data_IF_593501845854
#
_entry.id   IF_593501845854
#
_cell.length_a   1.000
_cell.length_b   1.000
_cell.length_c   1.000
_cell.angle_alpha   90.00
_cell.angle_beta   90.00
_cell.angle_gamma   90.00
#
_symmetry.space_group_name_H-M   'P 1'
#
loop_
_entity.id
_entity.type
_entity.pdbx_description
1 polymer ?
#
# COMPACT_ATOMS: atom_id res chain seq x y z
N UNK A 1 -7.37 -5.37 -6.71
CA UNK A 1 -6.39 -4.61 -5.86
C UNK A 1 -5.84 -4.67 -4.80
N UNK A 2 -4.72 -4.03 -4.82
CA UNK A 2 -4.17 -3.48 -3.37
C UNK A 2 -5.52 -2.75 -2.09
N UNK A 3 -5.39 -2.68 -1.04
CA UNK A 3 -6.37 -2.02 -0.21
C UNK A 3 -5.72 -1.28 0.74
N UNK A 4 -5.43 0.33 1.11
CA UNK A 4 -5.09 0.65 2.42
C UNK A 4 -6.68 0.96 3.06
N UNK A 5 -6.90 0.11 4.73
CA UNK A 5 -7.85 0.71 5.91
C UNK A 5 -7.07 1.67 6.03
N UNK A 6 -8.61 2.82 6.11
CA UNK A 6 -8.27 4.20 6.74
C UNK A 6 -8.93 4.38 8.06
N UNK A 7 -8.74 5.12 8.68
CA UNK A 7 -9.41 5.17 10.25
C UNK A 7 -10.82 5.36 10.32
N UNK A 8 -11.18 6.22 9.15
CA UNK A 8 -12.49 6.66 8.82
C UNK A 8 -13.65 5.07 8.71
N UNK A 9 -13.51 4.08 8.53
CA UNK A 9 -13.91 2.98 8.18
C UNK A 9 -14.15 2.62 6.69
N UNK A 10 -13.26 3.27 5.76
CA UNK A 10 -13.07 3.02 4.85
C UNK A 10 -11.63 2.39 4.19
N UNK A 11 -11.78 1.73 2.81
CA UNK A 11 -10.57 1.47 1.76
C UNK A 11 -10.62 2.32 0.78
N UNK A 12 -8.95 2.52 0.65
CA UNK A 12 -9.06 3.03 -0.05
C UNK A 12 -8.07 2.38 -1.34
N UNK A 13 -8.12 2.53 -2.47
CA UNK A 13 -7.55 1.34 -3.58
C UNK A 13 -6.11 2.37 -4.05
N UNK A 14 -4.90 1.46 -3.34
CA UNK A 14 -3.39 2.16 -3.31
C UNK A 14 -2.98 1.62 -4.76
N UNK A 15 -3.25 0.25 -5.35
CA UNK A 15 -2.86 -0.45 -6.75
C UNK A 15 -3.38 -0.77 -7.36
N UNK A 16 -4.01 -1.15 -8.50
CA UNK A 16 -5.20 -2.04 -9.34
C UNK A 16 -4.13 -2.82 -10.32
N UNK A 17 -4.36 -3.69 -10.93
CA UNK A 17 -3.89 -4.51 -12.42
C UNK A 17 -4.76 -5.35 -12.31
N UNK A 18 -4.86 -5.39 -13.84
CA UNK A 18 -5.75 -6.24 -14.45
C UNK A 18 -6.88 -5.57 -15.08
N UNK A 19 -6.91 -4.53 -14.25
CA UNK A 19 -8.37 -3.89 -15.15
C UNK A 19 -8.11 -2.80 -16.41
N UNK A 20 -9.09 -2.23 -17.66
CA UNK A 20 -9.12 -1.72 -18.30
C UNK A 20 -9.11 0.15 -17.33
N UNK A 21 -8.10 0.93 -18.27
CA UNK A 21 -8.02 2.31 -17.81
C UNK A 21 -9.17 3.00 -17.48
N UNK A 22 -10.43 2.67 -18.03
CA UNK A 22 -11.88 3.29 -17.27
C UNK A 22 -12.24 2.61 -16.38
N UNK A 23 -11.72 1.82 -15.78
CA UNK A 23 -12.35 0.79 -14.86
C UNK A 23 -11.40 0.25 -13.65
N UNK A 24 -10.15 1.49 -13.68
CA UNK A 24 -9.31 1.28 -13.08
C UNK A 24 -9.84 2.40 -11.27
N UNK A 25 -9.54 1.67 -10.33
CA UNK A 25 -10.02 1.85 -9.38
C UNK A 25 -9.14 2.86 -8.25
N UNK A 26 -8.08 2.93 -9.06
CA UNK A 26 -7.06 3.45 -7.79
C UNK A 26 -7.26 5.35 -7.45
N UNK A 27 -6.97 5.45 -6.26
CA UNK A 27 -7.46 6.25 -5.43
C UNK A 27 -8.89 6.59 -5.13
N UNK A 28 -9.77 5.37 -5.39
CA UNK A 28 -11.21 5.89 -5.17
C UNK A 28 -11.42 4.95 -3.67
N UNK A 29 -12.40 5.66 -2.84
CA UNK A 29 -12.45 4.91 -1.41
C UNK A 29 -14.08 4.29 -1.41
N UNK A 30 -13.93 3.51 -0.19
CA UNK A 30 -15.16 2.42 -0.21
C UNK A 30 -15.46 2.10 1.45
N UNK A 31 -17.07 2.00 1.55
CA UNK A 31 -17.03 1.85 2.56
C UNK A 31 -16.68 0.60 3.20
N UNK A 32 -15.96 0.34 4.83
CA UNK A 32 -16.00 -1.02 5.32
C UNK A 32 -17.74 -1.55 5.61
N UNK A 33 -17.88 -2.20 4.79
CA UNK A 33 -19.65 -2.91 5.14
C UNK A 33 -19.52 -4.41 4.66
N UNK A 34 -20.16 -4.93 5.46
CA UNK A 34 -20.40 -6.54 5.31
C UNK A 34 -20.96 -6.71 3.59
N UNK A 35 -21.76 -5.60 2.84
CA UNK A 35 -22.11 -6.05 1.78
C UNK A 35 -21.40 -6.01 0.32
N UNK A 36 -19.88 -5.93 0.78
CA UNK A 36 -19.12 -5.91 0.29
C UNK A 36 -18.18 -6.68 0.53
N UNK A 37 -17.96 -8.18 0.04
CA UNK A 37 -16.62 -8.95 -0.09
C UNK A 37 -14.98 -8.42 0.60
N UNK A 38 -14.97 -7.04 0.06
CA UNK A 38 -13.36 -6.73 0.90
C UNK A 38 -13.87 -5.92 2.57
N UNK A 39 -15.37 -5.25 2.86
CA UNK A 39 -15.51 -5.19 3.80
C UNK A 39 -16.05 -5.91 4.89
N UNK A 40 -16.71 -6.83 4.43
CA UNK A 40 -17.07 -8.61 4.96
C UNK A 40 -15.38 -9.21 5.77
N UNK A 41 -14.67 -9.48 4.54
CA UNK A 41 -13.25 -10.24 5.36
C UNK A 41 -12.71 -9.22 6.18
N UNK A 42 -12.50 -7.92 6.08
CA UNK A 42 -12.26 -7.23 7.46
C UNK A 42 -12.97 -7.64 8.68
N UNK A 43 -14.34 -7.21 8.35
CA UNK A 43 -15.59 -7.65 9.50
C UNK A 43 -15.15 -8.99 10.22
N UNK A 44 -15.35 -9.85 9.51
CA UNK A 44 -15.05 -11.46 10.10
C UNK A 44 -13.44 -11.47 10.03
N UNK A 45 -12.35 -10.84 9.68
CA UNK A 45 -10.70 -11.09 10.13
C UNK A 45 -10.72 -12.59 9.41
N UNK A 46 -11.33 -12.60 8.17
CA UNK A 46 -10.93 -13.88 7.33
C UNK A 46 -11.14 -14.00 6.02
N UNK A 47 -10.29 -14.65 5.26
CA UNK A 47 -10.38 -14.91 3.85
C UNK A 47 -11.46 -15.26 3.33
N UNK A 48 -11.64 -14.61 2.71
CA UNK A 48 -13.68 -14.46 1.65
C UNK A 48 -13.25 -15.15 0.02
N UNK A 49 -13.92 -16.24 -0.33
CA UNK A 49 -13.42 -16.63 -1.83
C UNK A 49 -15.21 -16.76 -2.10
N UNK A 50 -15.67 -15.77 -3.45
CA UNK A 50 -16.20 -15.90 -3.70
C UNK A 50 -16.35 -16.38 -5.18
N UNK A 51 -17.49 -17.24 -5.79
CA UNK A 51 -17.57 -17.66 -7.32
C UNK A 51 -18.57 -16.87 -7.49
N UNK A 52 -18.56 -15.83 -8.59
CA UNK A 52 -19.41 -15.30 -9.23
C UNK A 52 -21.22 -16.13 -9.92
N UNK A 53 -22.14 -16.01 -9.05
CA UNK A 53 -23.31 -16.31 -9.44
C UNK A 53 -24.40 -15.41 -9.61
N UNK A 54 -25.88 -15.99 -9.91
CA UNK A 54 -26.92 -14.70 -10.16
C UNK A 54 -26.70 -14.59 -8.88
N UNK A 55 -26.57 -15.43 -7.38
CA UNK A 55 -26.70 -14.76 -6.10
C UNK A 55 -25.63 -14.04 -5.63
N UNK A 56 -24.73 -14.14 -6.09
CA UNK A 56 -23.51 -13.37 -5.82
C UNK A 56 -23.97 -11.29 -5.31
N UNK A 57 -24.51 -10.53 -6.55
CA UNK A 57 -25.53 -9.92 -6.30
C UNK A 57 -26.65 -9.83 -5.52
N UNK A 58 -27.18 -10.75 -5.11
CA UNK A 58 -27.95 -10.78 -3.84
C UNK A 58 -27.00 -10.65 -2.39
N UNK A 59 -26.22 -11.08 -2.05
CA UNK A 59 -25.17 -11.67 -1.14
C UNK A 59 -24.10 -10.47 -0.89
N UNK A 60 -24.13 -9.40 -2.01
CA UNK A 60 -23.37 -8.19 -2.09
C UNK A 60 -23.90 -6.92 -3.23
N UNK A 61 -25.14 -6.28 -2.89
CA UNK A 61 -25.87 -5.75 -3.16
C UNK A 61 -25.07 -4.50 -3.28
N UNK A 62 -23.93 -3.80 -2.42
CA UNK A 62 -23.60 -2.67 -2.75
C UNK A 62 -22.54 -2.70 -4.36
N UNK A 63 -22.43 -3.89 -4.97
CA UNK A 63 -21.54 -4.08 -6.49
C UNK A 63 -23.26 -4.12 -7.41
N UNK A 64 -24.31 -4.16 -7.29
CA UNK A 64 -25.48 -3.89 -8.21
C UNK A 64 -25.19 -2.44 -9.11
N UNK A 65 -24.47 -1.00 -8.52
CA UNK A 65 -24.52 -0.32 -8.68
C UNK A 65 -23.46 0.50 -9.75
N UNK A 66 -22.28 -0.96 -9.69
CA UNK A 66 -20.98 -0.95 -9.98
C UNK A 66 -20.53 -1.93 -10.52
N UNK A 67 -21.10 -2.32 -11.53
CA UNK A 67 -21.03 -4.36 -12.07
C UNK A 67 -19.57 -3.92 -12.45
N UNK A 68 -18.61 -4.89 -12.15
CA UNK A 68 -17.60 -5.03 -12.68
C UNK A 68 -17.57 -6.12 -14.04
N UNK A 69 -17.41 -5.19 -15.22
CA UNK A 69 -17.41 -6.16 -16.35
C UNK A 69 -15.77 -6.42 -16.82
N UNK A 70 -15.43 -7.58 -16.14
CA UNK A 70 -14.88 -8.53 -15.96
C UNK A 70 -14.86 -9.83 -16.28
N UNK A 71 -14.06 -10.44 -17.66
CA UNK A 71 -14.17 -12.07 -17.36
C UNK A 71 -13.81 -13.01 -16.12
N UNK A 72 -13.43 -12.43 -15.34
CA UNK A 72 -13.41 -13.30 -13.58
C UNK A 72 -14.62 -13.91 -13.76
N UNK A 73 -14.29 -14.86 -13.28
CA UNK A 73 -15.22 -16.32 -12.63
C UNK A 73 -15.03 -16.36 -11.31
N UNK A 74 -14.31 -16.04 -10.26
CA UNK A 74 -14.34 -16.34 -8.97
C UNK A 74 -13.60 -14.69 -8.80
N UNK A 75 -12.93 -14.48 -7.11
CA UNK A 75 -12.53 -14.00 -6.43
C UNK A 75 -12.21 -14.04 -5.05
N UNK A 76 -11.05 -13.88 -4.46
CA UNK A 76 -10.45 -13.65 -3.06
C UNK A 76 -10.25 -12.54 -2.23
N UNK A 77 -10.53 -12.06 -1.49
CA UNK A 77 -10.48 -11.04 -0.55
C UNK A 77 -9.64 -11.64 0.33
N UNK A 78 -8.12 -11.00 0.90
CA UNK A 78 -7.19 -11.73 2.06
C UNK A 78 -7.10 -10.21 2.69
N UNK A 79 -7.65 -10.15 3.85
CA UNK A 79 -7.59 -9.18 5.03
C UNK A 79 -5.91 -9.67 5.42
N UNK A 80 -4.71 -8.92 5.08
CA UNK A 80 -3.68 -8.47 5.52
C UNK A 80 -3.27 -8.69 7.35
N UNK A 81 -3.65 -7.49 7.34
CA UNK A 81 -3.64 -6.71 8.82
C UNK A 81 -4.43 -6.05 8.93
N UNK A 82 -4.45 -5.36 10.15
CA UNK A 82 -5.54 -3.74 10.69
C UNK A 82 -5.45 -2.67 9.61
N UNK A 83 -4.34 -2.60 8.48
CA UNK A 83 -4.52 -1.29 7.64
C UNK A 83 -4.33 -1.92 6.14
N UNK A 84 -4.54 -3.41 5.80
CA UNK A 84 -4.18 -3.84 4.41
C UNK A 84 -5.04 -5.07 3.81
N UNK A 85 -5.47 -4.69 2.83
CA UNK A 85 -6.34 -5.63 2.32
C UNK A 85 -5.97 -6.26 0.74
N UNK A 86 -5.87 -7.37 0.26
CA UNK A 86 -5.82 -7.69 -1.03
C UNK A 86 -7.15 -8.24 -1.90
N UNK A 87 -7.13 -8.11 -2.63
CA UNK A 87 -8.64 -8.40 -3.85
C UNK A 87 -7.99 -8.85 -5.00
N UNK A 88 -8.08 -10.40 -5.02
CA UNK A 88 -7.58 -10.78 -6.43
C UNK A 88 -8.97 -11.34 -7.22
N UNK A 89 -9.15 -11.14 -8.46
CA UNK A 89 -10.24 -11.39 -9.62
C UNK A 89 -9.47 -12.72 -10.14
N UNK A 90 -9.82 -13.77 -10.57
CA UNK A 90 -9.42 -15.27 -11.02
C UNK A 90 -10.87 -15.56 -12.36
N UNK A 91 -9.73 -16.34 -13.67
CA UNK A 91 -10.65 -16.82 -14.55
C UNK A 91 -10.95 -18.46 -14.42
N UNK A 92 -11.06 -18.60 -13.46
CA UNK A 92 -11.09 -20.07 -12.84
C UNK A 92 -12.15 -20.07 -11.92
N UNK A 93 -13.05 -21.24 -11.38
CA UNK A 93 -13.93 -21.54 -10.19
C UNK A 93 -12.26 -21.72 -8.81
N UNK A 94 -12.51 -21.99 -7.89
CA UNK A 94 -12.36 -22.39 -6.92
C UNK A 94 -12.24 -24.03 -6.58
N UNK A 95 -10.89 -24.50 -6.60
CA UNK A 95 -10.62 -26.22 -6.60
C UNK A 95 -9.97 -26.43 -4.66
N UNK A 96 -10.59 -27.72 -4.65
CA UNK A 96 -10.02 -28.18 -3.09
C UNK A 96 -8.46 -27.91 -3.01
N UNK A 97 -7.83 -26.92 -1.40
CA UNK A 97 -6.78 -26.91 -1.67
C UNK A 97 -5.98 -25.39 -1.81
N UNK A 98 -7.32 -24.69 -2.67
CA UNK A 98 -6.79 -23.15 -2.85
C UNK A 98 -6.97 -22.22 -1.83
N UNK A 99 -7.31 -22.94 -0.31
CA UNK A 99 -7.47 -22.00 1.28
C UNK A 99 -6.16 -22.13 1.24
N UNK A 100 -5.51 -23.33 1.21
CA UNK A 100 -4.00 -23.06 1.37
C UNK A 100 -2.74 -22.44 0.87
N UNK A 101 -2.79 -22.19 -0.09
CA UNK A 101 -2.31 -20.99 -1.49
C UNK A 101 -3.08 -19.59 -1.04
N UNK A 102 -3.78 -19.55 -0.59
CA UNK A 102 -3.81 -17.73 -0.08
C UNK A 102 -3.85 -17.41 1.39
N UNK A 103 -4.09 -18.57 2.28
CA UNK A 103 -3.58 -18.28 3.57
C UNK A 103 -2.01 -18.49 3.62
N UNK A 104 -1.17 -19.19 2.75
CA UNK A 104 0.75 -18.78 2.70
C UNK A 104 0.76 -17.49 2.08
N UNK A 105 -0.35 -16.91 1.11
CA UNK A 105 -0.02 -15.60 0.82
C UNK A 105 -0.01 -14.73 1.99
N UNK A 106 -0.95 -15.15 2.74
CA UNK A 106 -1.68 -13.89 3.51
C UNK A 106 -0.10 -13.83 4.76
N UNK A 107 0.01 -14.86 5.19
CA UNK A 107 1.25 -14.89 5.92
C UNK A 107 3.01 -14.50 5.30
N UNK A 108 2.56 -14.50 4.10
CA UNK A 108 4.10 -13.84 3.83
C UNK A 108 3.84 -12.22 3.41
N UNK A 109 2.17 -11.93 2.85
CA UNK A 109 2.09 -10.66 3.14
C UNK A 109 2.15 -9.87 4.56
N UNK A 110 2.21 -10.59 5.46
CA UNK A 110 2.07 -10.71 6.96
C UNK A 110 3.29 -9.84 7.55
N UNK A 111 4.17 -10.92 7.04
CA UNK A 111 5.69 -10.54 6.98
C UNK A 111 6.47 -9.45 6.44
N UNK A 112 6.04 -8.96 4.80
CA UNK A 112 6.82 -8.34 4.75
C UNK A 112 5.93 -7.07 5.15
N UNK A 113 4.67 -6.60 5.53
CA UNK A 113 4.41 -5.67 5.67
C UNK A 113 4.42 -5.10 7.35
N UNK A 114 4.79 -6.23 7.99
CA UNK A 114 5.43 -6.03 9.56
C UNK A 114 6.76 -5.62 9.42
N UNK A 115 7.44 -6.06 8.48
CA UNK A 115 9.18 -5.73 8.81
C UNK A 115 9.59 -4.79 7.22
N UNK A 116 9.16 -4.79 6.74
CA UNK A 116 9.55 -3.79 5.04
C UNK A 116 8.30 -2.59 4.71
N UNK A 117 7.09 -3.18 4.63
CA UNK A 117 6.20 -2.34 4.65
C UNK A 117 6.05 -1.18 5.39
N UNK A 118 5.88 -1.52 6.80
CA UNK A 118 6.07 -0.22 7.31
C UNK A 118 7.14 1.00 7.08
N UNK A 119 7.93 0.39 7.02
CA UNK A 119 9.06 1.71 6.46
C UNK A 119 8.80 1.61 5.02
N UNK A 120 9.06 1.78 4.39
CA UNK A 120 7.96 2.44 2.96
C UNK A 120 6.69 2.71 2.60
N UNK A 121 5.61 2.22 4.11
CA UNK A 121 4.36 3.12 3.80
C UNK A 121 5.11 4.40 5.07
N UNK A 122 5.59 4.12 5.92
CA UNK A 122 6.10 5.54 6.77
C UNK A 122 6.54 6.41 5.98
N UNK A 123 7.35 5.99 5.16
CA UNK A 123 8.18 7.20 4.30
C UNK A 123 6.79 7.42 2.87
N UNK A 124 5.87 6.94 2.46
CA UNK A 124 5.24 7.44 1.58
C UNK A 124 3.81 8.91 2.28
N UNK A 125 3.86 8.67 3.45
CA UNK A 125 3.06 9.55 4.31
C UNK A 125 3.74 10.89 5.36
N UNK A 126 5.40 11.13 5.22
CA UNK A 126 6.17 11.93 5.57
C UNK A 126 5.78 13.25 4.96
N UNK A 127 5.29 13.54 4.03
CA UNK A 127 5.11 15.01 3.21
C UNK A 127 4.64 16.04 4.41
N UNK A 128 5.11 17.15 4.60
CA UNK A 128 5.22 17.97 5.61
C UNK A 128 5.38 17.80 6.97
N UNK A 129 5.63 16.65 7.54
CA UNK A 129 6.24 16.20 8.71
C UNK A 129 7.58 17.03 9.06
N UNK A 130 7.72 17.73 10.11
CA UNK A 130 9.22 17.95 10.16
C UNK A 130 10.33 16.89 10.11
N UNK A 131 11.61 17.32 9.75
CA UNK A 131 12.76 17.37 9.99
C UNK A 131 13.19 16.86 11.44
N UNK A 132 13.71 15.82 11.34
CA UNK A 132 14.82 15.54 12.95
C UNK A 132 16.11 16.47 13.24
N UNK A 133 16.35 16.84 13.92
CA UNK A 133 17.61 17.47 14.11
C UNK A 133 19.07 16.64 13.06
N UNK A 134 18.81 15.29 13.38
CA UNK A 134 19.61 14.29 12.27
C UNK A 134 19.64 14.59 10.72
N UNK A 135 18.03 14.62 10.50
CA UNK A 135 17.81 14.61 9.10
C UNK A 135 17.90 16.81 8.90
N UNK A 136 17.78 17.33 9.67
CA UNK A 136 18.39 18.25 8.91
C UNK A 136 19.89 18.38 8.39
N UNK A 137 20.75 18.30 9.69
CA UNK A 137 21.85 18.07 9.39
C UNK A 137 22.15 17.43 8.19
N UNK A 138 21.95 16.14 7.67
CA UNK A 138 21.84 15.28 6.65
C UNK A 138 21.71 16.15 5.59
N UNK A 139 20.49 16.89 5.38
CA UNK A 139 20.06 17.79 4.10
C UNK A 139 21.01 18.76 4.23
N UNK A 140 21.40 19.64 4.96
CA UNK A 140 22.66 20.75 4.72
C UNK A 140 23.84 20.49 4.19
N UNK A 141 24.32 18.73 4.58
CA UNK A 141 25.34 17.98 3.85
C UNK A 141 25.26 17.76 2.06
N UNK A 142 23.66 17.29 2.34
CA UNK A 142 23.30 17.16 1.02
C UNK A 142 23.66 18.62 0.32
N UNK A 143 23.33 19.85 0.51
CA UNK A 143 23.03 20.64 0.14
C UNK A 143 24.64 21.27 -0.20
N UNK A 144 25.48 20.93 0.35
CA UNK A 144 26.78 21.51 0.47
C UNK A 144 27.82 20.34 -0.64
N UNK A 145 26.97 19.20 -1.64
CA UNK A 145 27.29 18.31 -2.24
C UNK A 145 28.32 16.81 -1.77
N UNK A 146 27.93 17.19 -0.20
CA UNK A 146 28.45 15.73 -0.04
C UNK A 146 27.98 14.63 -0.46
N UNK A 147 28.40 12.93 -1.07
CA UNK A 147 28.05 11.69 -1.32
C UNK A 147 27.43 11.21 0.19
N UNK A 148 26.51 10.03 -0.34
CA UNK A 148 26.37 9.44 1.20
C UNK A 148 27.63 8.73 1.93
N UNK A 149 28.31 8.39 1.80
CA UNK A 149 29.63 7.62 2.03
C UNK A 149 30.43 9.28 2.39
N UNK A 150 30.51 10.32 1.90
CA UNK A 150 31.07 11.48 2.89
C UNK A 150 30.55 11.85 3.78
N UNK A 151 28.86 11.82 4.02
CA UNK A 151 27.90 12.21 5.23
C UNK A 151 28.68 10.96 6.13
N UNK A 152 28.32 10.29 5.88
CA UNK A 152 28.52 8.67 6.68
C UNK A 152 29.63 8.72 7.69
N UNK A 153 31.03 9.05 6.48
CA UNK A 153 32.07 9.28 7.56
C UNK A 153 32.08 10.56 8.64
N UNK A 154 31.60 11.33 8.05
CA UNK A 154 31.59 13.25 8.94
C UNK A 154 30.85 12.70 9.88
N UNK A 155 29.43 12.13 9.87
CA UNK A 155 28.61 11.72 11.16
C UNK A 155 28.43 10.41 12.01
N UNK A 156 30.09 10.22 11.59
CA UNK A 156 29.85 8.61 12.19
C UNK A 156 28.79 7.16 12.16
N UNK A 157 28.55 7.01 11.07
CA UNK A 157 27.47 6.40 10.47
C UNK A 157 27.79 5.49 9.50
N UNK A 158 26.45 4.18 9.00
CA UNK A 158 26.68 3.59 7.54
C UNK A 158 26.21 4.43 6.88
N UNK A 159 27.09 4.12 5.51
CA UNK A 159 26.38 4.75 4.27
C UNK A 159 24.94 4.51 3.84
N UNK A 160 24.80 2.81 4.30
CA UNK A 160 23.38 2.43 4.27
C UNK A 160 22.29 3.39 5.02
N UNK A 161 22.60 3.78 6.15
CA UNK A 161 21.61 4.00 7.13
C UNK A 161 21.73 6.06 6.48
N UNK A 162 22.51 6.59 6.11
CA UNK A 162 22.62 7.77 5.77
C UNK A 162 21.94 7.96 4.09
N UNK A 163 21.62 6.77 3.62
CA UNK A 163 20.80 6.51 2.18
C UNK A 163 19.61 6.60 2.74
N UNK A 164 19.12 5.94 3.38
CA UNK A 164 17.85 5.18 4.05
C UNK A 164 17.15 7.23 4.40
N UNK A 165 18.07 7.66 5.68
CA UNK A 165 17.69 8.61 6.11
C UNK A 165 17.65 9.86 4.91
N UNK A 166 18.04 9.71 3.88
CA UNK A 166 18.24 10.75 2.93
C UNK A 166 16.28 10.63 2.27
N UNK A 167 16.31 9.21 1.72
CA UNK A 167 15.20 8.69 1.14
C UNK A 167 14.09 10.01 1.95
N UNK A 168 14.08 9.37 3.84
CA UNK A 168 13.27 10.04 4.42
C UNK A 168 12.73 11.76 4.55
N UNK A 169 13.84 11.93 4.22
CA UNK A 169 14.26 13.35 4.31
C UNK A 169 13.49 13.99 2.94
N UNK A 170 13.84 13.13 1.34
CA UNK A 170 12.94 13.35 0.29
C UNK A 170 11.38 13.37 0.42
N UNK A 171 11.00 12.15 1.02
CA UNK A 171 9.23 12.43 1.33
C UNK A 171 9.05 13.17 2.27
N UNK A 172 9.68 13.70 3.27
CA UNK A 172 9.30 14.67 4.24
C UNK A 172 9.57 16.29 3.22
N UNK A 173 10.44 16.17 2.72
CA UNK A 173 10.04 17.77 1.65
C UNK A 173 9.43 17.62 0.23
N UNK A 174 9.16 16.39 0.31
CA UNK A 174 7.96 16.40 -0.92
C UNK A 174 9.31 16.23 -2.12
N UNK A 175 10.57 16.22 -2.30
CA UNK A 175 11.39 16.22 -3.57
C UNK A 175 11.36 14.56 -3.88
N UNK A 176 11.56 14.62 -5.28
CA UNK A 176 11.96 13.13 -6.06
C UNK A 176 13.49 13.25 -6.08
N UNK A 177 14.50 13.78 -5.47
CA UNK A 177 15.86 13.49 -5.03
C UNK A 177 16.68 14.56 -4.61
N UNK A 178 18.08 14.13 -5.16
CA UNK A 178 19.33 15.33 -4.15
C UNK A 178 19.73 16.68 -5.23
N UNK A 179 18.76 16.75 -6.25
CA UNK A 179 18.97 17.76 -7.04
C UNK A 179 18.08 18.85 -7.16
N UNK A 180 16.92 18.56 -6.94
CA UNK A 180 15.50 19.50 -6.04
C UNK A 180 16.15 19.97 -4.84
N UNK A 181 16.70 18.83 -3.86
CA UNK A 181 16.95 19.60 -2.83
C UNK A 181 17.79 21.34 -2.52
N UNK A 182 19.08 20.57 -3.85
CA UNK A 182 19.93 21.83 -4.09
C UNK A 182 19.23 23.15 -4.51
N UNK A 183 17.91 22.91 -5.61
CA UNK A 183 17.20 23.82 -6.11
C UNK A 183 16.26 24.56 -5.36
N UNK A 184 15.65 23.46 -4.55
CA UNK A 184 15.10 24.36 -3.61
C UNK A 184 15.99 25.04 -2.20
N UNK A 185 16.20 26.67 -2.83
CA UNK A 185 15.97 27.50 -1.47
C UNK A 185 14.53 27.36 -1.11
N UNK A 186 14.70 26.32 0.14
CA UNK A 186 13.95 26.91 1.81
C UNK A 186 13.94 28.44 1.98
N UNK A 187 12.89 28.73 1.50
CA UNK A 187 12.65 30.47 2.18
C UNK A 187 12.26 30.50 3.63
#
# INVERSE_FOLDING_TARGET
YFGRILGNKKIRVETAHGFKDQECRVGKEFPIESARPSGRSIIENRIIQETYSEDYYQKYPALKKDPIEHPWISQVTIPINENYILQLGRYSKFVEGDEYFYMNLQSLLQIYFSRIGKVSLEIGDLHGKPLTSRQREIAELMKQGLTNEAIADKIGYSPSLVKQETMIVFSKLGISGRKELTQNKVG
#
